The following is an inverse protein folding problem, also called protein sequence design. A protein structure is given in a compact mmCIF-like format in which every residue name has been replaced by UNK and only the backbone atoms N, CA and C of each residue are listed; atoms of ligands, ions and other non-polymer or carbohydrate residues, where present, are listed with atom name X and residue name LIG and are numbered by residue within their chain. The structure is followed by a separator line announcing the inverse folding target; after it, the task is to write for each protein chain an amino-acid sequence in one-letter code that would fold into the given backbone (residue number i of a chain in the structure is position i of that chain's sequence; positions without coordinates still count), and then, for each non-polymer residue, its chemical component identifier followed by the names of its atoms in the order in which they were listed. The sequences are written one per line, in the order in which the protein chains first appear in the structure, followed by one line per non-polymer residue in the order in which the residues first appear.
data_IF_432189193389
#
_entry.id   IF_432189193389
#
_cell.length_a   1.000
_cell.length_b   1.000
_cell.length_c   1.000
_cell.angle_alpha   90.00
_cell.angle_beta   90.00
_cell.angle_gamma   90.00
#
_symmetry.space_group_name_H-M   'P 1'
#
loop_
_entity.id
_entity.type
_entity.pdbx_description
1 polymer ?
#
# COMPACT_ATOMS: atom_id res chain seq x y z
N UNK A 1 -9.54 35.36 -10.13
CA UNK A 1 -9.05 34.61 -9.33
C UNK A 1 -7.75 33.80 -10.02
N UNK A 2 -6.72 33.43 -9.77
CA UNK A 2 -5.87 32.57 -10.46
C UNK A 2 -6.32 31.27 -11.12
N UNK A 3 -7.29 30.64 -10.72
CA UNK A 3 -7.68 29.41 -11.33
C UNK A 3 -9.04 29.91 -12.45
N UNK A 4 -9.06 30.91 -12.89
CA UNK A 4 -10.04 31.59 -14.25
C UNK A 4 -8.95 32.65 -15.01
N UNK A 5 -7.67 32.57 -14.76
CA UNK A 5 -6.57 33.77 -15.32
C UNK A 5 -6.24 33.10 -16.68
N UNK A 6 -6.33 31.86 -17.04
CA UNK A 6 -5.89 31.49 -18.78
C UNK A 6 -6.97 30.37 -18.76
N UNK A 7 -7.33 29.63 -20.33
CA UNK A 7 -7.68 28.84 -20.74
C UNK A 7 -7.81 27.81 -20.26
N UNK A 8 -6.08 27.43 -20.01
CA UNK A 8 -5.01 26.17 -19.43
C UNK A 8 -5.82 26.18 -18.25
N UNK A 9 -5.84 26.98 -16.97
CA UNK A 9 -6.16 26.76 -15.55
C UNK A 9 -7.53 26.82 -15.67
N UNK A 10 -8.52 27.45 -16.42
CA UNK A 10 -9.87 26.81 -16.20
C UNK A 10 -10.02 25.42 -17.12
N UNK A 11 -9.05 24.71 -17.49
CA UNK A 11 -9.59 23.62 -18.09
C UNK A 11 -9.13 22.59 -17.31
N UNK A 12 -7.81 22.77 -16.57
CA UNK A 12 -7.11 22.31 -15.24
C UNK A 12 -7.95 22.13 -14.31
N UNK A 13 -8.50 23.08 -13.89
CA UNK A 13 -9.72 23.36 -12.27
C UNK A 13 -11.20 22.22 -13.23
N UNK A 14 -11.41 22.50 -14.06
CA UNK A 14 -12.26 21.77 -14.57
C UNK A 14 -12.07 20.11 -14.52
N UNK A 15 -10.84 19.81 -15.57
CA UNK A 15 -10.23 18.34 -14.95
C UNK A 15 -9.78 17.87 -13.57
N UNK A 16 -9.55 18.40 -12.97
CA UNK A 16 -9.34 18.07 -11.37
C UNK A 16 -11.14 17.49 -10.87
N UNK A 17 -11.52 18.82 -10.93
CA UNK A 17 -13.56 18.54 -10.32
C UNK A 17 -13.62 17.73 -11.25
N UNK A 18 -13.26 17.00 -12.42
CA UNK A 18 -14.24 15.83 -12.78
C UNK A 18 -13.30 14.44 -12.09
N UNK A 19 -12.14 14.34 -11.98
CA UNK A 19 -11.69 13.72 -11.66
C UNK A 19 -11.77 13.54 -10.04
N UNK A 20 -11.87 14.63 -8.95
CA UNK A 20 -12.85 14.32 -7.84
C UNK A 20 -13.77 13.43 -7.70
N UNK A 21 -14.96 14.04 -8.47
CA UNK A 21 -16.07 13.37 -9.03
C UNK A 21 -16.62 11.78 -9.14
N UNK A 22 -15.51 11.87 -9.75
CA UNK A 22 -15.47 10.36 -10.55
C UNK A 22 -14.66 9.71 -9.16
N UNK A 23 -13.58 9.90 -8.38
CA UNK A 23 -13.26 9.53 -7.29
C UNK A 23 -13.93 9.44 -5.86
N UNK A 24 -14.88 10.47 -5.64
CA UNK A 24 -15.85 10.15 -4.76
C UNK A 24 -17.11 9.14 -5.19
N UNK A 25 -17.60 9.31 -6.44
CA UNK A 25 -18.31 8.22 -7.03
C UNK A 25 -17.74 6.63 -6.80
N UNK A 26 -16.65 6.43 -7.03
CA UNK A 26 -16.12 4.92 -6.89
C UNK A 26 -15.72 4.44 -5.46
N UNK A 27 -15.46 5.40 -4.67
CA UNK A 27 -14.89 5.09 -3.29
C UNK A 27 -16.87 4.78 -2.55
N UNK A 28 -17.51 5.74 -3.23
CA UNK A 28 -19.03 5.36 -2.65
C UNK A 28 -19.40 3.95 -3.16
N UNK A 29 -19.08 3.47 -4.54
CA UNK A 29 -19.88 2.22 -4.89
C UNK A 29 -19.20 1.06 -4.24
N UNK A 30 -17.39 1.28 -3.82
CA UNK A 30 -16.73 0.67 -3.09
C UNK A 30 -16.93 0.35 -1.21
N UNK A 31 -17.35 1.59 -0.57
CA UNK A 31 -17.98 1.28 0.85
C UNK A 31 -19.31 0.13 0.92
N UNK A 32 -20.23 0.72 -0.41
CA UNK A 32 -21.57 0.08 -0.82
C UNK A 32 -21.24 -1.74 -0.49
N UNK A 33 -20.58 -2.53 -0.52
CA UNK A 33 -19.77 -3.35 -1.69
C UNK A 33 -19.03 -4.13 -0.36
N UNK A 34 -18.91 -3.79 1.08
CA UNK A 34 -18.21 -4.09 1.79
C UNK A 34 -18.92 -3.75 3.13
N UNK A 35 -18.47 -4.06 4.55
CA UNK A 35 -19.09 -4.12 5.90
C UNK A 35 -18.17 -3.03 6.43
N UNK A 36 -16.85 -2.41 6.00
CA UNK A 36 -15.86 -1.78 6.47
C UNK A 36 -16.61 -0.08 6.62
N UNK A 37 -16.10 0.38 7.35
CA UNK A 37 -16.75 2.00 7.82
C UNK A 37 -15.57 2.82 8.07
N UNK A 38 -15.51 4.02 7.42
CA UNK A 38 -14.06 4.65 7.63
C UNK A 38 -14.23 5.09 9.26
N UNK A 39 -12.99 4.93 9.62
CA UNK A 39 -12.86 5.35 11.28
C UNK A 39 -11.57 6.23 11.49
N UNK A 40 -10.87 6.65 10.45
CA UNK A 40 -10.24 8.17 10.43
C UNK A 40 -9.83 8.60 8.96
N UNK A 41 -9.48 9.79 8.68
CA UNK A 41 -9.05 10.39 7.74
C UNK A 41 -7.64 11.02 8.46
N UNK A 42 -6.57 10.85 7.78
CA UNK A 42 -5.27 11.82 7.74
C UNK A 42 -4.97 11.17 9.43
N UNK A 43 -5.06 10.29 9.92
CA UNK A 43 -4.43 10.15 10.81
C UNK A 43 -2.68 9.75 11.27
N UNK A 44 -2.55 11.38 12.32
CA UNK A 44 -1.23 11.07 12.29
C UNK A 44 -1.09 10.18 13.52
N UNK A 45 0.46 9.95 13.35
CA UNK A 45 1.07 9.36 14.61
C UNK A 45 2.07 9.63 14.91
N UNK A 46 2.92 9.59 15.88
CA UNK A 46 4.00 9.96 16.43
C UNK A 46 4.20 9.59 18.02
N UNK A 47 6.14 9.68 18.20
CA UNK A 47 6.22 9.27 19.33
C UNK A 47 5.72 9.57 20.61
N UNK A 48 4.65 10.58 20.07
CA UNK A 48 4.02 11.19 21.41
C UNK A 48 2.45 10.35 21.92
N UNK A 49 2.34 9.19 20.82
CA UNK A 49 1.16 8.30 21.14
C UNK A 49 1.76 7.04 21.55
N UNK A 50 2.87 7.25 22.07
CA UNK A 50 3.26 5.99 22.78
C UNK A 50 2.99 4.64 22.06
N UNK A 51 2.77 4.43 20.91
CA UNK A 51 2.94 3.20 19.56
C UNK A 51 4.38 2.14 19.98
N UNK A 52 4.00 1.24 20.48
CA UNK A 52 5.77 0.18 20.60
C UNK A 52 6.17 -0.01 19.10
N UNK A 53 5.38 -0.11 18.41
CA UNK A 53 4.97 -0.47 17.11
C UNK A 53 6.41 0.56 15.97
N UNK A 54 6.07 1.65 16.97
CA UNK A 54 6.87 3.04 15.93
C UNK A 54 8.05 3.28 16.42
N UNK A 55 8.59 2.65 18.00
CA UNK A 55 9.75 2.91 18.20
C UNK A 55 10.53 1.56 18.05
N UNK A 56 11.62 1.57 17.41
CA UNK A 56 12.51 0.52 16.73
C UNK A 56 14.06 1.13 17.47
N UNK A 57 14.16 0.22 18.63
CA UNK A 57 15.39 0.31 19.12
C UNK A 57 16.60 0.10 18.35
N UNK A 58 17.31 0.45 18.16
CA UNK A 58 18.67 0.46 17.28
C UNK A 58 19.77 -0.09 18.46
N UNK A 59 19.88 0.26 19.16
CA UNK A 59 20.93 0.28 20.91
C UNK A 59 20.49 0.09 22.23
N UNK A 60 21.12 -0.05 23.28
CA UNK A 60 20.54 0.11 24.75
C UNK A 60 19.93 1.31 24.89
N UNK A 61 20.84 2.06 23.78
CA UNK A 61 20.25 3.98 24.26
C UNK A 61 19.53 4.61 22.88
N UNK A 62 19.83 4.25 21.76
CA UNK A 62 19.32 4.43 20.84
C UNK A 62 18.11 3.99 20.14
N UNK A 63 17.32 4.62 19.48
CA UNK A 63 16.31 4.11 18.94
C UNK A 63 15.59 5.04 17.80
N UNK A 64 15.41 4.54 16.88
CA UNK A 64 14.63 5.15 15.66
C UNK A 64 13.34 5.22 15.77
N UNK A 65 12.64 6.53 15.51
CA UNK A 65 11.12 6.91 15.62
C UNK A 65 10.33 6.74 14.44
N UNK A 66 9.04 6.22 14.24
CA UNK A 66 8.70 6.92 12.81
C UNK A 66 7.72 7.46 13.63
N UNK A 67 7.42 8.49 12.36
CA UNK A 67 6.08 9.16 12.20
C UNK A 67 5.53 8.87 10.88
N UNK A 68 4.53 9.20 10.93
CA UNK A 68 3.65 9.55 9.84
C UNK A 68 2.13 10.12 9.78
N UNK A 69 1.26 9.65 8.77
CA UNK A 69 0.40 9.92 8.67
C UNK A 69 -0.29 9.30 7.66
N UNK A 70 -1.63 8.73 8.05
CA UNK A 70 -2.54 7.47 7.43
C UNK A 70 -3.45 8.60 6.69
N UNK A 71 -3.52 8.37 5.53
CA UNK A 71 -4.92 8.81 4.64
C UNK A 71 -6.13 8.08 4.61
N UNK A 72 -6.38 7.16 5.31
CA UNK A 72 -7.78 6.39 5.56
C UNK A 72 -7.38 5.22 6.41
N UNK A 73 -8.16 4.75 7.36
CA UNK A 73 -8.55 3.59 8.28
C UNK A 73 -9.86 3.41 8.18
N UNK A 74 -10.25 2.31 7.74
CA UNK A 74 -11.22 1.72 7.99
C UNK A 74 -11.80 0.48 9.05
N UNK A 75 -12.85 0.27 9.67
CA UNK A 75 -12.51 -0.84 10.54
C UNK A 75 -14.10 -1.59 9.84
N UNK A 76 -14.08 -2.84 10.39
CA UNK A 76 -15.07 -3.65 10.50
C UNK A 76 -15.14 -4.55 11.26
N UNK A 77 -16.40 -4.59 12.67
CA UNK A 77 -16.23 -5.17 13.82
C UNK A 77 -17.50 -6.03 13.48
N UNK A 78 -17.26 -7.85 13.68
CA UNK A 78 -17.72 -8.59 13.81
C UNK A 78 -17.36 -9.61 14.85
N UNK A 79 -18.18 -10.09 15.71
CA UNK A 79 -18.04 -10.27 16.68
C UNK A 79 -17.48 -10.32 17.87
N UNK A 80 -16.05 -11.29 17.93
CA UNK A 80 -14.74 -11.01 18.81
C UNK A 80 -13.94 -10.40 18.23
N UNK A 81 -14.08 -10.30 16.64
CA UNK A 81 -13.30 -9.38 15.74
C UNK A 81 -13.52 -7.85 15.56
N UNK A 82 -12.18 -7.24 15.20
CA UNK A 82 -12.13 -5.80 14.26
C UNK A 82 -10.86 -6.20 13.47
N UNK A 83 -11.22 -6.09 12.19
CA UNK A 83 -10.61 -6.45 10.93
C UNK A 83 -10.66 -4.67 10.50
N UNK A 84 -9.36 -4.96 10.59
CA UNK A 84 -8.73 -3.62 10.15
C UNK A 84 -7.91 -3.19 8.49
N UNK A 85 -8.45 -2.09 7.62
CA UNK A 85 -7.41 -1.39 6.28
C UNK A 85 -7.29 -0.29 6.38
N UNK A 86 -6.21 0.06 5.76
CA UNK A 86 -5.93 1.22 5.20
C UNK A 86 -5.47 1.53 3.98
N UNK A 87 -6.07 2.57 3.69
CA UNK A 87 -6.33 2.89 1.86
C UNK A 87 -4.97 3.98 2.12
N UNK A 88 -3.98 4.25 1.04
CA UNK A 88 -3.21 5.29 0.81
C UNK A 88 -3.77 5.81 -0.27
N UNK A 89 -3.87 7.06 -0.53
CA UNK A 89 -4.07 7.49 -1.93
C UNK A 89 -3.00 8.61 -3.20
N UNK A 90 -2.83 7.46 -3.88
CA UNK A 90 -2.15 8.20 -5.20
C UNK A 90 -2.21 8.59 -6.39
N UNK A 91 -2.07 9.97 -6.65
CA UNK A 91 -1.94 10.87 -7.86
C UNK A 91 -1.44 10.13 -9.24
N UNK A 92 -0.43 9.15 -9.09
CA UNK A 92 0.05 8.53 -9.76
C UNK A 92 -0.32 6.88 -10.30
N UNK A 93 0.02 6.20 -11.47
CA UNK A 93 -0.05 4.74 -10.99
C UNK A 93 0.99 4.23 -10.17
N UNK A 94 0.55 3.90 -8.81
CA UNK A 94 1.28 2.89 -7.78
C UNK A 94 0.65 1.55 -8.00
N UNK A 95 1.62 0.70 -7.98
CA UNK A 95 1.20 -1.17 -7.61
C UNK A 95 1.96 -1.30 -6.71
N UNK A 96 1.28 -2.52 -5.76
CA UNK A 96 1.96 -2.79 -4.85
C UNK A 96 2.80 -4.05 -5.48
N UNK A 97 3.86 -4.14 -5.09
CA UNK A 97 5.22 -4.95 -5.35
C UNK A 97 5.71 -5.30 -4.15
N UNK A 98 6.07 -6.57 -4.25
CA UNK A 98 6.09 -7.87 -3.12
C UNK A 98 7.73 -7.82 -3.18
N UNK A 99 8.28 -8.07 -4.90
CA UNK A 99 9.49 -7.49 -4.89
C UNK A 99 10.35 -6.09 -4.50
N UNK A 100 9.50 -5.48 -4.85
CA UNK A 100 10.18 -3.62 -4.28
C UNK A 100 10.23 -3.79 -2.52
N UNK A 101 9.08 -4.32 -2.04
CA UNK A 101 8.79 -4.33 -0.28
C UNK A 101 10.40 -5.06 0.12
N UNK A 102 10.82 -6.46 -0.53
CA UNK A 102 11.38 -7.16 -0.09
C UNK A 102 12.88 -6.11 -0.36
N UNK A 103 12.68 -5.11 -1.32
CA UNK A 103 14.16 -4.91 -1.55
C UNK A 103 14.30 -3.45 -0.63
N UNK A 104 13.63 -3.37 0.56
CA UNK A 104 13.20 -2.26 1.27
C UNK A 104 12.91 -0.74 0.55
N UNK A 105 12.04 -0.66 -0.58
CA UNK A 105 11.34 -0.06 -0.75
C UNK A 105 9.57 -0.46 -0.32
N UNK A 106 8.56 0.67 -0.41
CA UNK A 106 7.40 0.58 -0.26
C UNK A 106 6.80 0.00 0.93
N UNK A 107 7.61 0.51 1.77
CA UNK A 107 7.47 -0.05 3.37
C UNK A 107 6.12 0.61 4.36
N UNK A 108 5.60 2.03 4.13
CA UNK A 108 4.92 2.63 4.07
C UNK A 108 3.25 2.30 4.62
N UNK A 109 2.93 1.09 3.84
CA UNK A 109 2.03 0.38 3.69
C UNK A 109 1.83 -0.13 5.38
N UNK A 110 2.81 -1.26 5.59
CA UNK A 110 3.18 -2.14 6.25
C UNK A 110 2.99 -1.13 7.59
N UNK A 111 4.06 -0.41 7.66
CA UNK A 111 4.36 0.59 9.01
C UNK A 111 2.94 1.09 9.29
N UNK A 112 2.22 1.46 8.58
CA UNK A 112 0.67 1.75 8.61
C UNK A 112 -0.03 1.09 9.29
N UNK A 113 -0.19 -0.07 8.73
CA UNK A 113 -1.10 -1.03 9.12
C UNK A 113 -0.29 -1.64 10.59
N UNK A 114 0.90 -1.46 10.87
CA UNK A 114 1.34 -1.78 12.67
C UNK A 114 0.78 -0.50 13.39
N UNK A 115 1.13 0.59 12.97
CA UNK A 115 0.38 1.43 13.51
C UNK A 115 -1.02 1.43 14.21
N UNK A 116 -1.85 1.29 13.00
CA UNK A 116 -3.13 1.31 12.99
C UNK A 116 -3.75 -0.05 13.70
N UNK A 117 -2.92 -1.42 13.78
CA UNK A 117 -3.61 -2.53 14.69
C UNK A 117 -2.84 -2.11 16.25
N UNK A 118 -2.08 -1.50 16.60
CA UNK A 118 -1.62 -0.92 17.54
C UNK A 118 -2.88 -0.32 18.37
N UNK A 119 -3.52 1.04 17.63
CA UNK A 119 -4.33 1.97 17.88
C UNK A 119 -5.55 1.14 18.07
N UNK A 120 -6.17 -0.07 17.33
CA UNK A 120 -7.25 -0.69 17.59
C UNK A 120 -7.14 -1.46 18.22
N UNK A 121 -5.68 -2.46 19.00
CA UNK A 121 -5.87 -2.93 20.19
C UNK A 121 -5.90 -2.03 21.66
N UNK A 122 -5.16 -0.81 21.02
CA UNK A 122 -5.96 0.31 22.56
C UNK A 122 -7.43 0.41 22.71
N UNK A 123 -7.91 0.77 21.21
CA UNK A 123 -9.42 1.00 21.30
C UNK A 123 -10.31 -0.14 21.28
N UNK A 124 -9.87 -1.17 21.30
CA UNK A 124 -10.81 -2.44 21.24
C UNK A 124 -10.22 -3.60 21.83
N UNK A 125 -9.61 -3.75 23.04
CA UNK A 125 -8.86 -4.42 24.24
C UNK A 125 -9.07 -5.59 24.26
N UNK A 126 -10.90 -5.86 23.98
CA UNK A 126 -11.46 -7.59 24.25
C UNK A 126 -11.24 -8.03 22.79
N UNK A 127 -11.19 -7.35 21.58
CA UNK A 127 -11.11 -7.96 20.71
C UNK A 127 -9.96 -8.41 19.80
N UNK A 128 -10.04 -9.63 19.15
CA UNK A 128 -8.84 -10.04 17.99
C UNK A 128 -8.84 -8.57 16.75
N UNK A 129 -7.92 -8.26 17.10
CA UNK A 129 -7.41 -7.31 15.85
C UNK A 129 -7.10 -7.79 14.14
N UNK A 130 -7.73 -7.78 13.13
CA UNK A 130 -7.39 -8.64 11.88
C UNK A 130 -7.14 -8.03 10.97
N UNK A 131 -5.70 -7.72 10.28
CA UNK A 131 -5.50 -7.11 9.17
C UNK A 131 -6.16 -7.43 8.46
N UNK A 132 -6.63 -6.45 7.32
CA UNK A 132 -7.72 -7.10 6.88
C UNK A 132 -7.10 -6.77 5.17
N UNK A 133 -6.13 -5.52 5.16
CA UNK A 133 -5.77 -4.97 3.94
C UNK A 133 -4.98 -3.87 3.97
N UNK A 134 -3.95 -3.82 3.03
CA UNK A 134 -3.11 -2.47 2.89
C UNK A 134 -2.74 -2.31 1.87
N UNK A 135 -3.59 -1.17 1.19
CA UNK A 135 -4.18 -0.75 -0.02
C UNK A 135 -3.94 0.57 -0.31
N UNK A 136 -3.40 0.50 -1.93
CA UNK A 136 -3.12 2.17 -2.62
C UNK A 136 -4.71 2.25 -3.34
N UNK A 137 -5.24 3.45 -3.96
CA UNK A 137 -5.72 3.51 -4.25
C UNK A 137 -5.40 4.71 -5.23
N UNK A 138 -5.42 4.95 -6.39
CA UNK A 138 -5.01 5.38 -7.37
C UNK A 138 -5.94 6.33 -7.98
N UNK A 139 -5.69 7.54 -7.77
CA UNK A 139 -6.80 8.75 -8.49
C UNK A 139 -6.65 9.18 -9.86
N UNK A 140 -7.53 8.58 -10.19
CA UNK A 140 -7.59 8.07 -11.91
C UNK A 140 -9.08 8.79 -12.51
N UNK A 141 -8.75 9.06 -13.24
CA UNK A 141 -10.32 8.98 -14.44
C UNK A 141 -10.04 8.23 -15.94
N UNK A 142 -10.34 7.04 -15.26
CA UNK A 142 -9.98 5.98 -16.70
C UNK A 142 -11.32 6.01 -17.94
N UNK A 143 -10.99 5.82 -18.98
CA UNK A 143 -12.39 5.75 -20.40
C UNK A 143 -12.82 4.63 -20.18
N UNK A 144 -14.00 4.49 -20.00
CA UNK A 144 -14.57 2.97 -20.69
C UNK A 144 -14.28 2.73 -21.74
N UNK A 145 -14.09 0.89 -22.11
CA UNK A 145 -13.69 0.17 -23.45
C UNK A 145 -14.92 0.91 -24.57
N UNK A 146 -14.66 1.48 -25.66
CA UNK A 146 -15.95 1.14 -26.94
C UNK A 146 -15.71 -0.68 -27.05
N UNK A 147 -16.57 -1.53 -26.85
CA UNK A 147 -16.68 -2.36 -27.24
C UNK A 147 -18.61 -2.88 -27.60
N UNK A 148 -18.27 -2.21 -28.52
CA UNK A 148 -19.97 -2.60 -28.63
C UNK A 148 -20.57 -1.15 -28.51
N UNK A 149 -22.65 -0.72 -28.15
CA UNK A 149 -22.96 0.34 -27.58
C UNK A 149 -23.15 0.03 -25.84
N UNK A 150 -22.39 -0.44 -24.84
CA UNK A 150 -22.54 -0.06 -23.86
C UNK A 150 -23.66 0.55 -23.11
N UNK A 151 -24.50 0.09 -22.31
CA UNK A 151 -25.16 0.82 -21.90
C UNK A 151 -24.70 1.57 -20.04
N UNK A 152 -24.94 2.32 -19.69
CA UNK A 152 -24.35 3.44 -18.44
C UNK A 152 -23.85 2.60 -17.46
N UNK A 153 -24.76 1.13 -16.95
CA UNK A 153 -24.15 -0.09 -16.03
C UNK A 153 -22.99 -0.71 -16.34
N UNK A 154 -22.89 -0.98 -17.76
CA UNK A 154 -21.76 -2.04 -18.00
C UNK A 154 -20.62 -1.02 -17.83
N UNK A 155 -20.62 0.70 -18.24
CA UNK A 155 -19.70 1.93 -18.53
C UNK A 155 -19.56 1.85 -17.00
N UNK A 156 -20.33 1.92 -16.17
CA UNK A 156 -19.59 2.03 -14.90
C UNK A 156 -18.93 1.19 -14.09
N UNK A 157 -19.63 -0.43 -14.23
CA UNK A 157 -19.01 -1.18 -13.99
C UNK A 157 -17.81 -1.78 -14.74
N UNK A 158 -17.13 -1.40 -15.95
CA UNK A 158 -15.95 -0.89 -16.50
C UNK A 158 -14.65 0.02 -15.51
N UNK A 159 -15.75 1.14 -15.43
CA UNK A 159 -14.97 2.11 -14.68
C UNK A 159 -14.44 1.55 -13.00
N UNK A 160 -15.39 1.14 -12.59
CA UNK A 160 -15.24 0.87 -11.13
C UNK A 160 -13.99 -0.72 -11.26
N UNK A 161 -14.17 -1.23 -11.87
CA UNK A 161 -13.41 -2.36 -12.00
C UNK A 161 -11.43 -1.72 -12.70
N UNK A 162 -11.35 -0.34 -13.27
CA UNK A 162 -10.15 -0.04 -13.70
C UNK A 162 -9.61 0.80 -12.49
N UNK A 163 -10.93 1.34 -11.56
CA UNK A 163 -10.68 1.74 -10.26
C UNK A 163 -10.37 1.32 -8.77
N UNK A 164 -10.43 -0.38 -9.19
CA UNK A 164 -10.06 -1.21 -8.66
C UNK A 164 -8.80 -1.21 -7.21
N UNK A 165 -8.51 -1.12 -6.41
CA UNK A 165 -7.99 -0.62 -4.95
C UNK A 165 -6.87 -1.78 -5.48
N UNK A 166 -5.29 -1.75 -5.39
CA UNK A 166 -4.22 -2.89 -5.62
C UNK A 166 -3.45 -2.49 -3.89
N UNK A 167 -3.17 -3.87 -3.99
CA UNK A 167 -2.24 -3.53 -2.87
C UNK A 167 -2.09 -5.58 -1.94
N UNK A 168 -2.34 -5.55 -0.74
CA UNK A 168 -2.15 -6.95 -0.08
C UNK A 168 -3.66 -6.80 0.59
N UNK A 169 -4.08 -8.38 0.29
CA UNK A 169 -5.27 -8.53 1.02
C UNK A 169 -5.23 -9.58 2.10
N UNK A 170 -5.81 -10.26 3.05
CA UNK A 170 -6.12 -11.22 4.33
C UNK A 170 -6.64 -11.99 3.24
N UNK A 171 -6.14 -13.34 2.95
CA UNK A 171 -6.94 -14.34 2.51
C UNK A 171 -7.64 -14.73 2.94
N UNK A 172 -8.04 -14.80 4.54
CA UNK A 172 -9.38 -15.54 4.43
C UNK A 172 -10.80 -15.19 4.54
N UNK A 173 -11.20 -16.15 3.47
CA UNK A 173 -12.63 -15.89 3.14
C UNK A 173 -13.48 -14.90 4.06
N UNK A 174 -13.47 -14.59 4.72
CA UNK A 174 -14.32 -13.96 5.85
C UNK A 174 -13.74 -12.36 5.80
N UNK A 175 -12.38 -12.24 5.73
CA UNK A 175 -12.06 -10.61 5.88
C UNK A 175 -12.39 -10.21 4.17
N UNK A 176 -11.70 -11.53 3.38
CA UNK A 176 -12.39 -11.10 1.65
C UNK A 176 -14.21 -10.45 1.72
N UNK A 177 -15.02 -11.47 2.38
CA UNK A 177 -16.39 -10.89 2.27
C UNK A 177 -16.76 -9.77 3.37
N UNK A 178 -16.05 -9.64 4.00
CA UNK A 178 -16.46 -8.29 4.46
C UNK A 178 -15.44 -7.05 3.86
N UNK A 179 -14.87 -6.95 3.01
CA UNK A 179 -14.15 -5.94 1.98
C UNK A 179 -14.76 -6.20 0.74
N UNK A 180 -15.36 -7.13 0.28
CA UNK A 180 -16.49 -7.32 -1.05
C UNK A 180 -17.66 -8.29 -0.59
N UNK A 181 -19.13 -8.28 -0.01
CA UNK A 181 -19.59 -9.34 -0.01
C UNK A 181 -20.60 -9.41 -1.08
N UNK A 182 -20.26 -8.72 -2.42
CA UNK A 182 -20.53 -8.86 -4.03
C UNK A 182 -19.83 -9.94 -4.62
N UNK A 183 -18.89 -10.28 -4.11
CA UNK A 183 -17.84 -11.16 -4.93
C UNK A 183 -18.11 -12.29 -5.33
N UNK A 184 -18.39 -12.87 -6.94
CA UNK A 184 -18.80 -13.86 -6.83
C UNK A 184 -17.57 -14.92 -7.86
N UNK A 185 -16.51 -14.01 -8.35
CA UNK A 185 -15.49 -14.69 -9.26
C UNK A 185 -14.05 -13.71 -9.29
N UNK A 186 -14.48 -12.81 -9.66
CA UNK A 186 -13.28 -11.56 -9.14
C UNK A 186 -14.01 -10.18 -8.52
N UNK A 187 -13.29 -9.53 -7.82
CA UNK A 187 -13.50 -8.46 -7.08
C UNK A 187 -13.32 -7.11 -8.12
N UNK A 188 -14.17 -6.10 -8.29
CA UNK A 188 -13.61 -4.66 -8.81
C UNK A 188 -14.00 -3.28 -7.82
N UNK A 189 -13.71 -4.39 -6.56
CA UNK A 189 -12.96 -3.68 -5.05
C UNK A 189 -11.80 -3.47 -4.80
N UNK A 190 -11.29 -4.89 -4.84
CA UNK A 190 -10.19 -5.58 -4.24
C UNK A 190 -9.50 -6.52 -5.08
N UNK A 191 -7.95 -6.71 -5.26
CA UNK A 191 -7.45 -7.61 -6.24
C UNK A 191 -7.24 -8.86 -5.96
N UNK A 192 -8.55 -9.17 -5.46
CA UNK A 192 -9.14 -10.76 -5.02
C UNK A 192 -9.74 -11.58 -6.11
N UNK A 193 -9.50 -12.93 -6.79
CA UNK A 193 -10.29 -14.29 -7.57
C UNK A 193 -10.58 -15.15 -6.49
N UNK A 194 -11.81 -15.06 -6.87
CA UNK A 194 -12.50 -16.56 -6.41
C UNK A 194 -12.56 -17.47 -7.34
N UNK A 195 -12.71 -18.62 -6.80
CA UNK A 195 -12.76 -20.20 -7.79
C UNK A 195 -13.64 -20.84 -6.80
N UNK A 196 -15.09 -22.02 -7.18
CA UNK A 196 -15.52 -22.72 -6.40
C UNK A 196 -15.68 -21.90 -4.62
N UNK A 197 -16.00 -20.80 -4.50
CA UNK A 197 -16.11 -20.11 -3.62
C UNK A 197 -14.66 -19.91 -2.75
N UNK A 198 -13.20 -20.30 -3.10
CA UNK A 198 -11.95 -20.37 -2.77
C UNK A 198 -11.03 -19.13 -3.15
N UNK A 199 -10.61 -18.39 -2.46
CA UNK A 199 -9.53 -17.46 -2.85
C UNK A 199 -8.63 -18.20 -3.71
N UNK A 200 -7.96 -17.52 -4.89
CA UNK A 200 -6.92 -18.25 -5.90
C UNK A 200 -5.85 -17.45 -5.79
N UNK A 201 -5.52 -18.00 -4.65
CA UNK A 201 -3.95 -17.15 -4.19
C UNK A 201 -3.17 -16.61 -5.84
N UNK A 202 -2.39 -17.54 -6.78
CA UNK A 202 -2.12 -17.29 -7.62
C UNK A 202 -2.65 -16.05 -8.66
N UNK A 203 -3.35 -15.94 -8.14
CA UNK A 203 -4.22 -15.10 -9.25
C UNK A 203 -4.96 -13.64 -8.17
N UNK A 204 -4.64 -13.53 -6.69
CA UNK A 204 -5.00 -12.75 -6.43
C UNK A 204 -3.70 -11.93 -5.49
N UNK A 205 -3.51 -10.98 -4.99
CA UNK A 205 -2.45 -10.10 -4.17
C UNK A 205 -2.89 -10.67 -3.05
N UNK A 206 -2.78 -11.35 -2.49
CA UNK A 206 -3.60 -12.17 -0.94
C UNK A 206 -2.18 -12.54 0.34
N UNK A 207 -2.29 -12.62 1.39
CA UNK A 207 -1.23 -13.38 2.24
C UNK A 207 -2.53 -13.76 3.54
N UNK A 208 -1.80 -14.52 4.10
CA UNK A 208 -2.43 -14.80 5.60
C UNK A 208 -2.22 -14.05 6.42
N UNK A 209 -3.02 -14.12 7.81
CA UNK A 209 -2.55 -13.58 8.95
C UNK A 209 -1.31 -13.95 9.50
N UNK A 210 -0.81 -14.82 9.47
CA UNK A 210 0.71 -15.08 9.39
C UNK A 210 1.69 -14.49 8.67
N UNK A 211 1.61 -14.58 7.55
CA UNK A 211 2.17 -13.80 6.16
C UNK A 211 2.50 -12.41 6.87
N UNK A 212 1.13 -11.82 6.86
CA UNK A 212 0.74 -10.53 7.64
C UNK A 212 2.29 -10.19 8.61
N UNK A 213 2.30 -11.02 9.68
CA UNK A 213 3.09 -11.47 10.83
C UNK A 213 4.19 -10.65 10.37
N UNK A 214 4.69 -11.91 9.39
CA UNK A 214 5.96 -12.34 9.04
C UNK A 214 6.51 -10.83 8.33
N UNK A 215 5.36 -10.47 7.22
CA UNK A 215 5.92 -9.20 6.53
C UNK A 215 5.89 -7.43 7.57
N UNK A 216 5.56 -7.70 8.94
CA UNK A 216 5.26 -6.46 9.59
C UNK A 216 7.13 -6.93 10.70
N UNK A 217 7.59 -8.24 10.93
CA UNK A 217 8.85 -8.02 11.70
C UNK A 217 9.73 -7.77 9.97
N UNK A 218 9.63 -8.85 9.30
CA UNK A 218 10.83 -8.29 7.95
C UNK A 218 10.86 -6.71 7.97
N UNK A 219 9.67 -5.69 7.77
CA UNK A 219 10.05 -4.63 7.98
C UNK A 219 9.96 -4.09 8.99
N UNK A 220 9.97 -4.38 10.23
CA UNK A 220 10.84 -3.60 10.93
C UNK A 220 12.24 -4.17 11.20
N UNK A 221 13.15 -5.31 10.48
CA UNK A 221 14.42 -5.67 10.54
C UNK A 221 15.33 -4.59 9.77
N UNK A 222 14.06 -4.73 8.42
CA UNK A 222 14.83 -3.43 7.27
C UNK A 222 14.90 -2.21 7.90
N UNK A 223 13.98 -1.91 8.75
CA UNK A 223 13.88 -0.35 8.99
C UNK A 223 15.16 0.01 10.16
N UNK A 224 15.38 -1.62 11.02
CA UNK A 224 16.71 -1.53 12.34
C UNK A 224 17.44 -1.78 10.98
N UNK A 225 18.04 -1.97 10.27
CA UNK A 225 19.13 -2.41 9.49
C UNK A 225 19.62 -1.19 8.60
N UNK A 226 18.64 0.02 7.98
CA UNK A 226 18.90 1.39 7.58
C UNK A 226 18.97 2.45 8.69
N UNK A 227 18.03 2.24 10.18
CA UNK A 227 18.70 2.82 11.02
C UNK A 227 20.20 3.22 11.56
N UNK A 228 20.81 1.59 11.57
CA UNK A 228 21.89 1.68 12.30
C UNK A 228 23.34 2.36 11.11
N UNK A 229 23.03 1.51 9.53
CA UNK A 229 23.52 2.17 8.64
C UNK A 229 23.94 3.62 8.75
N UNK A 230 22.46 4.41 8.86
CA UNK A 230 22.95 6.03 9.71
C UNK A 230 23.58 6.32 10.23
N UNK A 231 23.12 5.63 11.68
CA UNK A 231 23.82 6.10 12.68
C UNK A 231 25.77 5.52 12.42
N UNK A 232 26.10 4.35 11.85
CA UNK A 232 27.19 4.37 11.02
C UNK A 232 28.22 5.48 10.48
N UNK A 233 27.23 6.10 9.82
CA UNK A 233 27.62 7.19 8.51
C UNK A 233 28.04 6.45 7.49
N UNK A 234 27.15 5.20 7.38
CA UNK A 234 27.30 4.24 5.88
C UNK A 234 26.98 5.77 4.62
N UNK A 235 27.57 5.89 3.79
CA UNK A 235 27.56 6.70 2.76
C UNK A 235 27.20 6.44 1.59
N UNK A 236 28.01 5.05 1.21
CA UNK A 236 27.92 4.25 0.07
C UNK A 236 26.83 4.37 -1.04
N UNK A 237 27.59 5.00 -2.69
CA UNK A 237 26.79 5.24 -3.12
C UNK A 237 26.36 3.79 -4.09
N UNK A 238 25.10 3.54 -3.71
CA UNK A 238 24.93 1.84 -4.54
C UNK A 238 23.13 2.27 -4.85
N UNK A 239 22.93 2.78 -6.22
CA UNK A 239 21.96 2.82 -6.35
C UNK A 239 20.82 1.62 -7.22
N UNK A 240 19.64 1.60 -6.53
CA UNK A 240 19.15 -0.04 -7.35
C UNK A 240 18.72 -0.20 -8.75
N UNK A 241 18.76 -0.70 -9.04
CA UNK A 241 18.35 -0.85 -10.54
C UNK A 241 17.47 -2.41 -10.55
N UNK A 242 16.21 -2.09 -10.85
CA UNK A 242 14.99 -3.01 -11.18
C UNK A 242 14.57 -2.78 -13.09
N UNK A 243 15.22 -3.57 -13.66
CA UNK A 243 14.73 -3.39 -15.39
C UNK A 243 15.01 -2.18 -15.60
N UNK A 244 14.27 -1.32 -16.42
CA UNK A 244 14.73 0.08 -16.56
C UNK A 244 14.65 1.38 -15.56
N UNK A 245 14.04 0.89 -14.88
CA UNK A 245 13.60 1.59 -13.17
C UNK A 245 15.45 2.33 -11.99
N UNK A 246 14.91 3.36 -12.32
CA UNK A 246 16.51 3.21 -11.06
C UNK A 246 16.40 4.35 -10.13
N UNK A 247 16.86 4.15 -9.03
CA UNK A 247 17.14 4.96 -8.03
C UNK A 247 17.43 6.86 -8.26
N UNK A 248 18.21 6.40 -9.72
CA UNK A 248 18.41 7.88 -9.89
C UNK A 248 17.33 8.52 -10.97
N UNK A 249 16.20 8.08 -11.15
CA UNK A 249 14.72 8.73 -12.06
C UNK A 249 14.78 9.82 -11.77
N UNK A 250 14.34 9.39 -10.56
CA UNK A 250 13.68 10.87 -9.40
C UNK A 250 14.52 11.49 -8.64
N UNK A 251 15.98 11.03 -8.51
CA UNK A 251 16.66 11.74 -7.66
C UNK A 251 17.37 12.93 -7.73
N UNK A 252 16.67 14.23 -6.12
CA UNK A 252 17.26 15.43 -6.79
C UNK A 252 18.38 15.84 -6.21
N UNK A 253 19.49 14.77 -5.70
CA UNK A 253 20.68 14.86 -5.77
C UNK A 253 21.79 14.34 -6.60
N UNK A 254 21.40 14.16 -7.88
CA UNK A 254 22.13 13.48 -8.90
C UNK A 254 23.43 14.60 -9.55
N UNK A 255 22.80 16.09 -9.63
CA UNK A 255 23.80 16.79 -9.22
C UNK A 255 25.07 16.90 -8.69
N UNK A 256 25.04 16.43 -7.46
CA UNK A 256 25.68 15.91 -6.05
C UNK A 256 26.95 14.84 -6.06
N UNK A 257 25.91 13.81 -6.44
CA UNK A 257 25.91 12.74 -6.08
C UNK A 257 27.06 11.91 -6.83
N UNK A 258 27.66 12.50 -7.81
CA UNK A 258 28.68 12.34 -8.76
C UNK A 258 28.62 11.07 -9.40
N UNK A 259 28.12 9.92 -9.08
CA UNK A 259 27.27 8.55 -9.61
C UNK A 259 27.29 9.06 -11.15
N UNK A 260 28.56 7.89 -11.65
CA UNK A 260 28.91 7.85 -13.14
C UNK A 260 29.04 6.49 -13.86
N UNK A 261 28.39 5.58 -14.13
CA UNK A 261 28.86 4.15 -14.50
C UNK A 261 30.39 4.17 -15.52
N UNK A 262 30.32 5.11 -16.24
CA UNK A 262 31.63 5.06 -16.58
C UNK A 262 32.93 5.53 -15.71
N UNK A 263 32.49 5.68 -14.28
CA UNK A 263 33.81 5.95 -13.43
C UNK A 263 33.64 4.45 -12.97
N UNK A 264 34.92 4.36 -12.42
CA UNK A 264 35.60 2.63 -12.29
C UNK A 264 34.73 3.00 -10.56
N UNK A 265 34.70 1.63 -10.50
CA UNK A 265 34.01 1.67 -8.99
C UNK A 265 32.59 1.80 -8.63
N UNK A 266 31.76 2.41 -9.72
CA UNK A 266 30.31 2.85 -9.20
C UNK A 266 29.41 1.65 -10.41
N UNK A 267 28.52 0.94 -9.92
CA UNK A 267 27.82 -0.14 -10.02
C UNK A 267 26.47 0.55 -9.75
N UNK A 268 25.35 -0.50 -10.40
CA UNK A 268 23.77 -0.50 -10.10
C UNK A 268 24.13 -1.93 -9.13
N UNK A 269 23.26 -1.89 -7.76
CA UNK A 269 22.49 -2.78 -7.08
C UNK A 269 21.80 -3.11 -8.21
N UNK A 270 22.43 -4.19 -8.83
CA UNK A 270 20.64 -4.96 -9.50
C UNK A 270 20.07 -5.99 -9.53
N UNK A 271 18.77 -5.51 -8.96
CA UNK A 271 17.45 -6.54 -8.28
C UNK A 271 17.57 -7.80 -9.06
N UNK A 272 17.55 -9.16 -8.34
CA UNK A 272 17.44 -10.20 -8.86
C UNK A 272 15.73 -10.88 -8.71
N UNK A 273 15.61 -11.28 -10.20
CA UNK A 273 14.03 -11.08 -10.11
C UNK A 273 13.78 -12.52 -9.29
N UNK A 274 12.44 -12.46 -8.31
CA UNK A 274 12.18 -13.42 -7.89
C UNK A 274 10.83 -13.73 -7.93
N UNK A 275 10.02 -15.25 -7.56
CA UNK A 275 8.95 -15.60 -7.98
C UNK A 275 8.09 -15.03 -6.42
N UNK A 276 6.78 -14.63 -6.46
CA UNK A 276 6.18 -14.59 -5.27
C UNK A 276 6.44 -15.08 -4.36
N UNK A 277 6.52 -16.85 -4.35
CA UNK A 277 6.33 -17.69 -3.12
C UNK A 277 8.09 -17.94 -2.86
N UNK A 278 8.95 -17.69 -3.89
CA UNK A 278 10.37 -17.51 -3.17
C UNK A 278 10.71 -16.25 -2.09
N UNK A 279 9.95 -15.25 -2.60
CA UNK A 279 9.99 -14.03 -1.85
C UNK A 279 9.37 -14.16 -0.66
N UNK A 280 8.14 -14.52 -0.25
CA UNK A 280 7.65 -15.17 0.54
C UNK A 280 8.61 -16.35 1.67
N UNK A 281 9.23 -16.83 0.89
CA UNK A 281 9.74 -18.30 1.35
C UNK A 281 11.05 -17.12 2.75
N UNK A 282 11.66 -16.33 1.92
CA UNK A 282 12.60 -15.71 2.67
C UNK A 282 12.39 -14.58 3.48
N UNK A 283 11.38 -13.87 3.26
CA UNK A 283 10.51 -13.10 4.21
C UNK A 283 10.24 -14.09 5.47
N UNK A 284 10.01 -15.52 5.50
CA UNK A 284 9.45 -16.27 6.77
C UNK A 284 10.05 -17.05 7.07
N UNK A 285 11.80 -17.52 6.23
CA UNK A 285 12.69 -18.49 6.60
C UNK A 285 13.61 -17.34 7.70
N UNK A 286 14.11 -16.21 7.40
CA UNK A 286 14.75 -15.23 7.80
C UNK A 286 14.66 -14.95 9.20
N UNK A 287 13.95 -15.90 10.09
CA UNK A 287 13.52 -15.90 11.62
C UNK A 287 14.10 -17.28 12.51
N UNK A 288 14.98 -17.73 12.11
CA UNK A 288 15.44 -19.14 12.60
C UNK A 288 16.81 -18.68 13.35
#
# INVERSE_FOLDING_TARGET
TILKSSARNEYLTRRVGQIAKRTVWALQQQIQKGDFVPAGFEVSFSSADNLQAMKIALSDQEALHLRGRIDRMDVCEDRDKVYVKIIDYKSGKTSFDLLALYYGLQLQLVVYMDAVTELAKKQYPEKDIVPAGILYYNIDDPLADKNGEPDQEQIDAQILKKLCMNGLVNSELEAVRHLDHTIEKESDVIPVVLKDGKVQEAKSSVADRKRFERLSQFVHRKLKEAGREILDGEIGVEPYKNGKKTACDYCPYHAVCGFDRKTSGYEFNRWKKKKTEEIWEEICREQQ
#
